data_IF_098153604515
#
_entry.id   IF_098153604515
#
_cell.length_a   1.000
_cell.length_b   1.000
_cell.length_c   1.000
_cell.angle_alpha   90.00
_cell.angle_beta   90.00
_cell.angle_gamma   90.00
#
_symmetry.space_group_name_H-M   'P 1'
#
loop_
_entity.id
_entity.type
_entity.pdbx_description
1 polymer ?
#
# COMPACT_ATOMS: atom_id res chain seq x y z
N UNK A 1 22.50 -0.75 7.28
CA UNK A 1 22.98 -0.83 5.95
C UNK A 1 22.09 0.44 5.31
N UNK A 2 23.35 1.24 4.16
CA UNK A 2 22.73 2.45 3.58
C UNK A 2 21.23 2.48 2.87
N UNK A 3 20.33 2.92 2.72
CA UNK A 3 19.25 3.09 1.87
C UNK A 3 19.76 3.56 0.04
N UNK A 4 19.06 3.13 -0.39
CA UNK A 4 20.11 3.26 -1.57
C UNK A 4 19.63 4.45 -2.29
N UNK A 5 21.09 5.22 -2.91
CA UNK A 5 20.59 6.41 -3.80
C UNK A 5 21.49 6.56 -5.05
N UNK A 6 20.95 6.81 -5.90
CA UNK A 6 21.06 7.17 -7.44
C UNK A 6 22.00 8.57 -7.54
N UNK A 7 22.98 8.79 -7.46
CA UNK A 7 23.82 10.02 -7.74
C UNK A 7 23.60 10.53 -9.38
N UNK A 8 22.69 10.97 -9.90
CA UNK A 8 22.61 11.89 -11.04
C UNK A 8 23.57 13.61 -10.64
N UNK A 9 24.64 13.83 -11.83
CA UNK A 9 25.36 14.31 -12.00
C UNK A 9 24.48 15.30 -12.82
N UNK A 10 24.44 16.65 -12.08
CA UNK A 10 23.56 18.09 -13.07
C UNK A 10 24.36 18.94 -13.42
N UNK A 11 24.57 19.19 -15.03
CA UNK A 11 25.32 20.00 -15.49
C UNK A 11 25.92 21.25 -14.87
N UNK A 12 25.81 21.37 -13.75
CA UNK A 12 26.11 22.59 -13.35
C UNK A 12 27.35 22.34 -11.62
N UNK A 13 27.21 20.84 -11.81
CA UNK A 13 28.75 20.14 -10.94
C UNK A 13 27.66 20.06 -9.35
N UNK A 14 26.15 19.87 -9.42
CA UNK A 14 25.39 20.26 -7.98
C UNK A 14 24.90 18.56 -8.68
N UNK A 15 25.42 17.82 -6.78
CA UNK A 15 25.38 16.00 -7.34
C UNK A 15 23.65 15.50 -6.64
N UNK A 16 22.85 15.52 -7.49
CA UNK A 16 21.44 14.80 -6.88
C UNK A 16 21.36 13.73 -6.94
N UNK A 17 20.86 13.33 -5.25
CA UNK A 17 19.97 12.09 -5.16
C UNK A 17 18.75 11.97 -5.34
N UNK A 18 18.47 10.61 -6.39
CA UNK A 18 16.70 10.20 -6.57
C UNK A 18 16.52 9.10 -5.82
N UNK A 19 15.36 9.10 -4.76
CA UNK A 19 14.79 8.25 -3.64
C UNK A 19 13.23 8.33 -4.29
N UNK A 20 12.93 7.02 -4.58
CA UNK A 20 11.83 6.23 -4.47
C UNK A 20 11.26 6.37 -3.29
N UNK A 21 10.00 7.23 -2.97
CA UNK A 21 9.17 7.44 -1.84
C UNK A 21 7.74 7.08 -1.97
N UNK A 22 7.90 5.94 -1.40
CA UNK A 22 6.40 5.37 -0.96
C UNK A 22 5.42 6.31 -0.59
N UNK A 23 4.25 7.03 -0.79
CA UNK A 23 3.18 8.35 -0.62
C UNK A 23 2.56 7.41 0.25
N UNK A 24 2.49 6.80 1.37
CA UNK A 24 1.84 6.37 2.63
C UNK A 24 2.60 5.96 3.78
N UNK A 25 2.35 5.94 4.98
CA UNK A 25 2.91 5.35 6.32
C UNK A 25 3.34 4.17 5.81
N UNK A 26 4.58 3.84 6.59
CA UNK A 26 4.69 2.44 7.04
C UNK A 26 3.78 1.54 7.00
N UNK A 27 3.03 1.41 8.37
CA UNK A 27 2.09 1.17 9.16
C UNK A 27 1.17 0.63 8.06
N UNK A 28 0.62 1.52 7.06
CA UNK A 28 -0.37 1.57 6.26
C UNK A 28 -0.79 0.27 5.31
N UNK A 29 1.24 -0.12 5.05
CA UNK A 29 0.98 -0.91 4.15
C UNK A 29 0.01 -2.41 4.37
N UNK A 30 -0.28 -2.72 5.81
CA UNK A 30 -1.55 -3.84 6.30
C UNK A 30 -2.29 -3.50 5.67
N UNK A 31 -2.69 -2.03 5.06
CA UNK A 31 -4.07 -2.06 4.24
C UNK A 31 -3.95 -2.04 2.65
N UNK A 32 -2.47 -2.45 2.21
CA UNK A 32 -2.02 -2.26 0.82
C UNK A 32 -1.88 -3.92 0.54
N UNK A 33 -2.37 -5.22 1.21
CA UNK A 33 -1.75 -6.80 1.54
C UNK A 33 -1.53 -7.07 -0.02
N UNK A 34 -1.47 -6.53 -1.43
CA UNK A 34 -1.37 -6.97 -2.43
C UNK A 34 -0.16 -6.36 -3.15
N UNK A 35 0.26 -4.75 -2.59
CA UNK A 35 1.60 -4.57 -2.87
C UNK A 35 2.45 -5.34 -2.13
N UNK A 36 2.39 -5.02 -0.60
CA UNK A 36 3.18 -5.65 0.12
C UNK A 36 3.43 -7.46 0.24
N UNK A 37 2.53 -8.03 -0.30
CA UNK A 37 2.78 -9.89 -1.00
C UNK A 37 3.63 -9.52 -2.30
N UNK A 38 3.31 -8.38 -2.98
CA UNK A 38 4.47 -8.44 -4.49
C UNK A 38 5.58 -7.86 -3.91
N UNK A 39 5.94 -6.87 -3.23
CA UNK A 39 7.64 -6.89 -3.09
C UNK A 39 7.86 -8.10 -1.97
N UNK A 40 7.19 -8.33 -1.40
CA UNK A 40 7.64 -10.00 -0.54
C UNK A 40 8.15 -11.05 -1.89
N UNK A 41 6.88 -11.45 -2.54
CA UNK A 41 7.44 -12.08 -3.47
C UNK A 41 8.70 -11.82 -4.47
N UNK A 42 8.74 -10.68 -5.14
CA UNK A 42 9.73 -10.58 -5.87
C UNK A 42 10.88 -10.31 -5.38
N UNK A 43 11.13 -10.25 -3.61
CA UNK A 43 12.57 -10.36 -3.03
C UNK A 43 12.93 -8.75 -2.54
N UNK A 44 12.12 -8.07 -3.08
CA UNK A 44 12.19 -6.40 -3.03
C UNK A 44 12.55 -6.37 -1.37
N UNK A 45 13.85 -5.94 -1.14
CA UNK A 45 14.22 -5.30 0.33
C UNK A 45 13.30 -3.68 0.64
N UNK A 46 12.44 -4.41 1.54
CA UNK A 46 11.34 -3.32 1.91
C UNK A 46 12.07 -2.17 2.45
N UNK A 47 13.49 -2.18 3.52
CA UNK A 47 14.07 -1.67 4.48
C UNK A 47 14.64 -0.62 3.23
N UNK A 48 14.87 -0.80 2.27
CA UNK A 48 16.01 0.13 1.16
C UNK A 48 14.86 1.26 1.04
N UNK A 49 13.22 0.61 0.69
CA UNK A 49 12.39 1.62 0.28
C UNK A 49 12.11 3.09 1.58
N UNK A 50 11.86 4.20 1.04
CA UNK A 50 11.62 5.57 2.01
C UNK A 50 9.71 5.08 2.10
N UNK A 51 9.23 5.57 2.90
CA UNK A 51 7.80 5.86 3.35
C UNK A 51 7.29 7.48 3.90
N UNK A 52 6.28 8.20 3.66
CA UNK A 52 6.07 9.04 3.68
C UNK A 52 6.54 9.80 4.87
N UNK A 53 6.13 8.74 6.37
CA UNK A 53 6.93 9.40 7.22
C UNK A 53 8.10 8.95 7.80
N UNK A 54 8.97 9.20 7.21
CA UNK A 54 10.69 8.26 7.31
C UNK A 54 11.36 9.65 6.46
N UNK A 55 10.22 10.59 5.67
CA UNK A 55 11.19 11.63 4.96
C UNK A 55 11.07 12.79 5.45
N UNK A 56 12.17 13.31 6.37
CA UNK A 56 11.59 14.85 6.33
C UNK A 56 11.34 16.26 5.66
N UNK A 57 10.10 15.95 5.00
CA UNK A 57 10.29 16.85 3.54
C UNK A 57 10.15 18.59 3.96
N UNK A 58 9.79 19.02 5.06
CA UNK A 58 9.78 20.07 5.46
C UNK A 58 11.25 20.60 6.09
N UNK A 59 11.59 19.68 6.32
CA UNK A 59 13.31 20.64 6.41
C UNK A 59 14.14 20.70 5.37
N UNK A 60 14.21 19.45 4.53
CA UNK A 60 14.47 19.22 3.14
C UNK A 60 13.77 20.55 2.56
N UNK A 61 12.52 21.07 2.55
CA UNK A 61 12.33 22.28 1.96
C UNK A 61 12.47 23.74 2.57
N UNK A 62 12.98 23.53 3.80
CA UNK A 62 13.01 24.58 4.65
C UNK A 62 14.81 24.87 4.00
N UNK A 63 15.07 24.03 4.01
CA UNK A 63 16.48 24.18 3.80
C UNK A 63 16.83 24.42 2.34
N UNK A 64 16.07 24.57 1.16
CA UNK A 64 16.08 24.72 -0.46
C UNK A 64 16.88 23.36 -0.59
N UNK A 65 16.56 21.83 0.13
CA UNK A 65 17.13 21.12 -0.54
C UNK A 65 16.31 19.89 -1.31
N UNK A 66 15.07 20.44 -1.21
CA UNK A 66 13.98 19.68 -2.08
C UNK A 66 13.79 19.78 -3.18
N UNK A 67 13.80 18.68 -4.14
CA UNK A 67 13.37 19.15 -5.84
C UNK A 67 12.30 17.85 -6.09
N UNK A 68 10.79 17.60 -5.57
CA UNK A 68 9.86 17.15 -6.01
C UNK A 68 9.37 16.62 -7.25
N UNK A 69 9.54 15.42 -7.37
CA UNK A 69 8.72 14.97 -8.99
C UNK A 69 7.47 14.21 -8.55
N UNK A 70 6.34 14.55 -8.62
CA UNK A 70 5.38 13.55 -8.73
C UNK A 70 4.95 12.91 -10.02
N UNK A 71 5.32 11.69 -10.16
CA UNK A 71 5.00 10.61 -11.14
C UNK A 71 3.65 9.89 -10.68
N UNK A 72 2.78 10.24 -11.79
CA UNK A 72 1.48 10.18 -12.11
C UNK A 72 0.62 10.63 -13.58
N UNK A 73 -0.87 9.26 -13.48
CA UNK A 73 -0.92 9.51 -14.73
C UNK A 73 -1.38 10.46 -15.50
N UNK A 74 -1.48 11.94 -14.93
CA UNK A 74 -1.68 13.34 -15.56
C UNK A 74 -0.08 13.65 -16.50
N UNK A 75 1.29 13.50 -15.33
CA UNK A 75 2.23 13.42 -15.54
C UNK A 75 2.56 12.94 -16.61
N UNK A 76 2.52 11.27 -16.91
CA UNK A 76 2.49 10.24 -17.79
C UNK A 76 2.06 10.59 -19.30
N UNK A 77 0.53 11.02 -18.75
CA UNK A 77 -0.10 10.78 -19.86
C UNK A 77 -0.41 12.40 -20.95
N UNK A 78 0.67 13.21 -20.57
CA UNK A 78 0.56 14.54 -21.14
C UNK A 78 1.31 14.37 -22.67
N UNK A 79 2.00 13.15 -22.80
CA UNK A 79 1.92 13.10 -24.60
C UNK A 79 1.43 12.38 -25.19
N UNK A 80 -0.18 12.10 -24.57
CA UNK A 80 -1.45 11.95 -25.62
C UNK A 80 -1.10 10.23 -25.54
N UNK A 81 -0.74 9.64 -24.94
CA UNK A 81 -0.34 8.18 -24.63
C UNK A 81 -1.28 7.25 -24.47
N UNK A 82 -1.68 6.19 -24.54
CA UNK A 82 -2.66 5.53 -24.32
C UNK A 82 -1.90 4.09 -23.77
N UNK A 83 -2.60 3.59 -22.23
CA UNK A 83 -1.75 2.70 -21.18
C UNK A 83 -1.72 3.34 -19.77
N UNK A 84 -1.13 2.16 -19.03
CA UNK A 84 -1.26 2.21 -17.79
C UNK A 84 -0.12 3.03 -17.49
N UNK A 85 0.13 3.34 -16.22
CA UNK A 85 1.38 4.25 -15.65
C UNK A 85 2.81 3.12 -16.50
N UNK A 86 2.90 2.00 -16.02
CA UNK A 86 3.78 0.82 -16.00
C UNK A 86 3.52 0.41 -17.57
N UNK A 87 3.12 0.39 -18.48
CA UNK A 87 3.33 0.63 -20.21
C UNK A 87 3.76 1.63 -20.58
N UNK A 88 3.81 2.89 -20.19
CA UNK A 88 4.87 3.96 -20.59
C UNK A 88 5.68 3.86 -20.14
N UNK A 89 6.52 3.02 -18.54
CA UNK A 89 7.77 2.78 -18.53
C UNK A 89 8.25 1.77 -19.28
N UNK A 90 7.66 0.98 -19.62
CA UNK A 90 8.20 -0.50 -20.31
C UNK A 90 8.66 0.21 -21.35
N UNK A 91 7.86 0.75 -22.25
CA UNK A 91 7.89 1.64 -23.26
C UNK A 91 9.27 2.49 -23.56
N UNK A 92 9.24 3.07 -22.19
CA UNK A 92 10.80 4.10 -22.48
C UNK A 92 11.88 3.36 -21.95
N UNK A 93 11.38 2.59 -20.85
CA UNK A 93 12.54 1.89 -21.06
C UNK A 93 12.84 0.51 -22.44
N UNK A 94 12.56 0.42 -23.01
CA UNK A 94 12.98 -0.77 -23.88
C UNK A 94 13.79 -0.19 -25.07
N UNK A 95 13.35 1.38 -25.26
CA UNK A 95 14.34 2.31 -25.57
C UNK A 95 15.76 2.88 -25.01
N UNK A 96 15.34 3.49 -23.70
CA UNK A 96 16.35 4.42 -23.17
C UNK A 96 17.43 3.27 -22.33
N UNK A 97 17.04 2.52 -21.89
CA UNK A 97 17.27 1.50 -20.23
C UNK A 97 17.01 -0.07 -20.39
N UNK A 98 17.03 -0.63 -21.74
CA UNK A 98 16.53 -1.80 -22.00
C UNK A 98 17.30 -3.10 -20.57
N UNK A 99 18.62 -3.04 -20.15
CA UNK A 99 19.13 -3.83 -19.38
C UNK A 99 18.04 -3.73 -18.11
N UNK A 100 17.23 -2.68 -17.75
CA UNK A 100 16.66 -2.73 -16.36
C UNK A 100 15.50 -3.44 -16.54
N UNK A 101 15.33 -3.37 -17.56
CA UNK A 101 13.92 -4.30 -18.18
C UNK A 101 14.79 -6.01 -17.93
N UNK A 102 15.60 -6.26 -18.28
CA UNK A 102 15.74 -7.68 -17.87
C UNK A 102 16.13 -7.66 -15.85
N UNK A 103 15.97 -6.78 -15.51
CA UNK A 103 16.53 -6.92 -14.05
C UNK A 103 14.70 -7.49 -13.55
N UNK A 104 14.71 -8.83 -13.00
CA UNK A 104 13.87 -10.04 -12.67
C UNK A 104 12.75 -8.94 -11.81
N UNK A 105 13.29 -8.50 -10.78
CA UNK A 105 12.81 -7.83 -10.13
C UNK A 105 11.63 -6.51 -10.43
N UNK A 106 11.99 -5.54 -11.03
CA UNK A 106 11.64 -4.68 -12.02
C UNK A 106 10.48 -5.30 -13.05
N UNK A 107 10.93 -6.30 -13.82
CA UNK A 107 10.11 -7.06 -14.74
C UNK A 107 8.90 -7.53 -14.17
N UNK A 108 9.58 -8.49 -13.10
CA UNK A 108 7.57 -8.56 -12.52
C UNK A 108 7.10 -7.47 -12.00
N UNK A 109 7.30 -6.37 -11.16
CA UNK A 109 6.93 -5.23 -10.69
C UNK A 109 6.17 -4.21 -11.76
N UNK A 110 6.65 -4.41 -13.19
CA UNK A 110 5.89 -3.76 -13.86
C UNK A 110 4.96 -4.80 -14.40
N UNK A 111 4.97 -5.96 -14.50
CA UNK A 111 4.06 -6.84 -15.17
C UNK A 111 2.92 -6.86 -14.18
N UNK A 112 2.84 -7.10 -12.86
CA UNK A 112 2.41 -7.15 -11.95
C UNK A 112 1.16 -5.75 -12.08
N UNK A 113 1.73 -4.70 -11.40
CA UNK A 113 1.17 -3.45 -12.14
C UNK A 113 0.43 -2.97 -13.54
N UNK A 114 0.64 -3.38 -14.74
CA UNK A 114 0.05 -3.46 -15.79
C UNK A 114 -1.56 -4.84 -15.42
N UNK A 115 -1.11 -5.92 -15.38
CA UNK A 115 -1.97 -6.78 -15.20
C UNK A 115 -3.01 -6.55 -13.66
N UNK A 116 -2.63 -5.50 -12.71
CA UNK A 116 -3.74 -5.29 -12.09
C UNK A 116 -4.34 -4.19 -12.37
N UNK A 117 -3.85 -2.61 -13.32
CA UNK A 117 -4.63 -2.19 -13.20
C UNK A 117 -5.60 -2.41 -14.87
N UNK A 118 -5.18 -3.51 -15.54
CA UNK A 118 -5.84 -3.70 -16.63
C UNK A 118 -6.85 -5.15 -16.24
N UNK A 119 -7.04 -5.22 -15.22
CA UNK A 119 -7.70 -6.72 -14.65
C UNK A 119 -7.17 -8.09 -15.65
N UNK A 120 -6.06 -8.05 -15.76
CA UNK A 120 -5.25 -9.35 -16.76
C UNK A 120 -6.11 -9.09 -18.02
N UNK A 121 -5.58 -8.13 -18.61
CA UNK A 121 -5.86 -7.43 -19.99
C UNK A 121 -7.25 -7.60 -20.30
N UNK A 122 -8.72 -7.33 -19.27
CA UNK A 122 -9.92 -7.36 -19.90
C UNK A 122 -9.98 -7.06 -20.40
N UNK A 123 -10.84 -6.79 -21.75
CA UNK A 123 -11.02 -6.56 -22.75
C UNK A 123 -12.90 -5.88 -23.24
N UNK A 124 -13.39 -5.87 -21.94
CA UNK A 124 -14.47 -5.60 -21.65
C UNK A 124 -14.46 -4.35 -20.85
N UNK A 125 -12.99 -3.80 -20.51
CA UNK A 125 -12.94 -2.49 -20.22
C UNK A 125 -12.91 -1.82 -21.44
N UNK A 126 -13.44 -0.87 -21.05
CA UNK A 126 -13.88 0.68 -22.09
C UNK A 126 -12.88 0.96 -22.80
N UNK A 127 -11.51 0.73 -22.81
CA UNK A 127 -10.18 1.56 -23.09
C UNK A 127 -9.91 0.51 -23.85
N UNK A 128 -8.45 0.81 -25.21
CA UNK A 128 -7.99 -0.19 -25.53
C UNK A 128 -6.51 -0.43 -25.22
N UNK A 129 -6.83 -2.00 -25.14
CA UNK A 129 -5.88 -2.53 -24.12
C UNK A 129 -4.53 -3.21 -24.92
N UNK A 130 -4.28 -2.36 -26.07
CA UNK A 130 -3.20 -2.57 -26.94
C UNK A 130 -2.16 -2.28 -27.03
N UNK A 131 -1.56 -1.23 -26.57
CA UNK A 131 -0.07 -1.02 -26.13
C UNK A 131 0.11 -1.67 -24.10
N UNK A 132 -0.97 -2.04 -23.50
CA UNK A 132 -0.85 -2.72 -22.67
C UNK A 132 -0.83 -4.11 -22.61
N UNK A 133 -1.07 -4.69 -23.86
CA UNK A 133 -0.74 -5.68 -24.16
C UNK A 133 0.59 -6.44 -25.02
N UNK A 134 0.98 -5.36 -25.39
CA UNK A 134 2.18 -5.22 -26.23
C UNK A 134 3.62 -5.40 -24.95
N UNK A 135 3.47 -4.71 -23.91
CA UNK A 135 3.85 -4.31 -22.99
C UNK A 135 4.02 -5.62 -21.99
N UNK A 136 2.79 -6.09 -21.58
CA UNK A 136 2.80 -7.40 -20.88
C UNK A 136 3.72 -8.57 -22.05
N UNK A 137 3.21 -8.29 -23.37
CA UNK A 137 4.34 -9.39 -23.94
C UNK A 137 5.77 -9.27 -24.39
N UNK A 138 6.41 -8.43 -23.97
CA UNK A 138 7.79 -7.63 -23.89
C UNK A 138 8.34 -8.08 -22.52
N UNK A 139 7.13 -8.22 -21.77
CA UNK A 139 7.44 -8.98 -20.26
C UNK A 139 7.70 -9.95 -19.65
N UNK A 140 6.81 -10.63 -20.45
CA UNK A 140 6.64 -11.85 -20.56
C UNK A 140 8.00 -12.66 -21.22
N UNK A 141 9.15 -11.94 -22.02
CA UNK A 141 9.67 -12.80 -22.66
C UNK A 141 10.82 -13.98 -21.60
N UNK A 142 10.55 -14.66 -22.07
CA UNK A 142 11.58 -15.86 -21.11
C UNK A 142 10.79 -16.70 -19.93
N UNK A 143 9.59 -16.19 -20.22
CA UNK A 143 8.54 -16.65 -19.04
C UNK A 143 7.87 -18.00 -19.11
N UNK A 144 7.60 -18.59 -18.25
CA UNK A 144 6.97 -20.49 -18.28
C UNK A 144 5.55 -19.74 -19.54
N UNK A 145 4.64 -20.97 -19.98
CA UNK A 145 3.23 -21.21 -20.20
C UNK A 145 2.63 -20.50 -19.17
N UNK A 146 1.33 -20.31 -18.90
CA UNK A 146 0.18 -19.26 -18.49
C UNK A 146 1.03 -18.10 -17.07
N UNK A 147 2.10 -18.32 -16.97
CA UNK A 147 2.60 -17.29 -16.05
C UNK A 147 2.06 -16.16 -15.85
N UNK A 148 1.68 -15.64 -16.68
CA UNK A 148 0.95 -14.35 -16.73
C UNK A 148 -0.82 -14.42 -15.61
N UNK A 149 -1.59 -15.43 -15.88
CA UNK A 149 -2.90 -15.58 -15.38
C UNK A 149 -2.59 -16.01 -14.15
N UNK A 150 -1.38 -17.09 -13.76
CA UNK A 150 -0.67 -17.52 -12.45
C UNK A 150 -0.73 -16.15 -11.81
N UNK A 151 -0.14 -15.56 -12.42
CA UNK A 151 1.01 -14.47 -11.70
C UNK A 151 -0.34 -13.33 -10.95
N UNK A 152 -1.32 -13.41 -11.91
CA UNK A 152 -2.95 -12.55 -11.90
C UNK A 152 -3.72 -12.89 -11.04
N UNK A 153 -3.99 -14.33 -10.59
CA UNK A 153 -4.48 -14.91 -9.95
C UNK A 153 -3.57 -15.11 -8.29
N UNK A 154 -2.34 -14.99 -8.09
CA UNK A 154 -1.81 -14.63 -6.70
C UNK A 154 -1.85 -13.28 -6.49
N UNK A 155 -1.78 -12.72 -7.51
CA UNK A 155 -2.02 -11.19 -7.06
C UNK A 155 -3.67 -10.93 -6.74
N UNK A 156 -4.06 -11.54 -6.75
CA UNK A 156 -5.78 -11.20 -6.84
C UNK A 156 -6.33 -12.00 -5.10
N UNK A 157 -5.50 -13.14 -5.06
CA UNK A 157 -6.09 -14.16 -3.80
C UNK A 157 -5.71 -13.37 -2.53
N UNK A 158 -6.76 -13.53 -1.21
CA UNK A 158 -6.25 -13.32 -0.54
C UNK A 158 -5.25 -13.78 0.70
N UNK A 159 -4.37 -12.89 0.43
CA UNK A 159 -2.81 -13.42 0.87
C UNK A 159 -2.68 -13.73 2.47
N UNK A 160 -3.03 -14.96 3.03
CA UNK A 160 -2.59 -15.81 4.48
C UNK A 160 -1.85 -16.51 4.29
N UNK A 161 -0.68 -16.41 3.73
CA UNK A 161 0.16 -17.23 4.12
C UNK A 161 1.26 -16.78 5.41
N UNK A 162 1.51 -17.56 6.24
CA UNK A 162 2.09 -17.61 7.44
C UNK A 162 3.37 -16.84 7.04
N UNK A 163 4.51 -17.16 6.31
CA UNK A 163 5.70 -16.73 6.26
C UNK A 163 5.29 -15.48 5.54
N UNK A 164 4.52 -14.45 4.82
CA UNK A 164 3.99 -13.90 4.19
C UNK A 164 3.09 -12.71 5.16
N UNK A 165 2.68 -13.16 6.62
CA UNK A 165 2.03 -12.29 7.31
C UNK A 165 3.58 -12.11 8.74
N UNK A 166 4.25 -13.32 9.06
CA UNK A 166 5.34 -12.67 9.71
C UNK A 166 6.62 -12.01 8.85
N UNK A 167 6.73 -11.87 7.46
CA UNK A 167 7.08 -10.84 6.86
C UNK A 167 6.28 -9.38 6.39
N UNK A 168 5.26 -9.66 6.66
CA UNK A 168 4.06 -8.13 6.89
C UNK A 168 4.82 -7.47 8.08
N UNK A 169 4.69 -8.36 9.42
CA UNK A 169 4.62 -7.57 10.58
C UNK A 169 6.04 -7.07 10.90
N UNK A 170 7.61 -8.25 10.12
CA UNK A 170 8.61 -7.33 10.32
C UNK A 170 8.89 -6.15 9.61
N UNK A 171 8.65 -6.33 8.56
CA UNK A 171 8.39 -5.08 7.81
C UNK A 171 7.81 -3.88 7.86
N UNK A 172 6.79 -4.04 8.36
CA UNK A 172 5.38 -3.02 8.31
C UNK A 172 5.12 -2.68 9.98
N UNK A 173 5.20 -3.34 10.57
CA UNK A 173 4.89 -3.49 12.31
C UNK A 173 3.99 -4.06 12.50
N UNK A 174 3.30 -3.64 13.78
CA UNK A 174 2.18 -4.42 14.28
C UNK A 174 1.07 -4.32 12.79
N UNK A 175 -0.13 -5.60 13.41
CA UNK A 175 -1.24 -5.04 12.40
C UNK A 175 -2.04 -3.79 12.89
N UNK A 176 -2.94 -3.19 12.65
CA UNK A 176 -3.94 -2.27 13.19
C UNK A 176 -4.48 -3.11 14.46
N UNK A 177 -4.76 -2.75 15.37
CA UNK A 177 -5.78 -3.02 16.25
C UNK A 177 -7.12 -3.13 15.45
N UNK A 178 -7.48 -4.28 15.59
CA UNK A 178 -9.24 -4.69 14.89
C UNK A 178 -9.61 -4.02 16.46
N UNK A 179 -10.72 -3.14 15.97
CA UNK A 179 -11.41 -2.43 16.13
C UNK A 179 -12.16 -3.33 16.72
N UNK A 180 -12.08 -4.56 17.94
CA UNK A 180 -12.87 -5.50 18.46
C UNK A 180 -14.23 -4.26 19.03
N UNK A 181 -15.14 -4.76 18.87
CA UNK A 181 -16.45 -4.35 19.23
C UNK A 181 -15.98 -5.21 21.40
N UNK A 182 -16.00 -3.91 22.09
CA UNK A 182 -16.34 -4.02 23.06
C UNK A 182 -17.77 -4.21 23.52
N UNK A 183 -17.53 -5.52 23.76
CA UNK A 183 -18.49 -6.29 24.51
C UNK A 183 -18.10 -6.56 25.81
N UNK A 184 -18.10 -6.02 26.50
CA UNK A 184 -17.66 -5.97 27.71
C UNK A 184 -17.68 -7.46 28.43
N UNK A 185 -16.53 -7.89 29.17
CA UNK A 185 -16.90 -8.66 30.40
C UNK A 185 -15.94 -8.67 31.53
N UNK A 186 -16.15 -7.82 32.78
CA UNK A 186 -15.61 -7.60 33.53
C UNK A 186 -14.88 -9.12 34.26
N UNK A 187 -13.53 -9.11 33.84
CA UNK A 187 -13.04 -9.78 34.75
C UNK A 187 -12.14 -9.19 35.92
N UNK A 188 -12.99 -9.49 36.86
CA UNK A 188 -12.22 -8.59 37.89
C UNK A 188 -10.55 -9.41 38.34
N UNK A 189 -9.73 -9.03 38.10
CA UNK A 189 -8.66 -9.66 39.06
C UNK A 189 -8.22 -8.40 40.46
N UNK A 190 -8.43 -9.37 41.54
CA UNK A 190 -8.11 -8.31 42.50
C UNK A 190 -7.00 -8.26 42.92
N UNK A 191 -6.12 -7.49 43.07
CA UNK A 191 -4.99 -7.09 43.88
C UNK A 191 -5.11 -6.15 45.25
N UNK A 192 -5.23 -6.79 46.07
CA UNK A 192 -5.16 -6.74 47.43
C UNK A 192 -4.33 -5.35 47.70
N UNK A 193 -5.19 -4.54 48.42
CA UNK A 193 -4.07 -3.52 49.38
C UNK A 193 -4.55 -2.81 50.20
N UNK A 194 -4.72 -2.94 51.10
CA UNK A 194 -5.55 -2.42 52.30
C UNK A 194 -4.93 -1.10 52.48
N UNK A 195 -6.06 -0.25 52.87
CA UNK A 195 -6.44 1.34 53.99
C UNK A 195 -7.12 1.40 53.76
N UNK A 196 -8.02 1.59 54.84
CA UNK A 196 -9.08 2.51 55.74
C UNK A 196 -8.72 3.68 55.46
N UNK A 197 -10.09 4.78 55.18
CA UNK A 197 -10.96 5.56 55.93
C UNK A 197 -12.18 5.77 55.61
N UNK A 198 -12.71 6.03 56.69
CA UNK A 198 -14.49 6.87 56.95
C UNK A 198 -15.14 7.99 55.78
N UNK A 199 -16.08 7.09 55.28
CA UNK A 199 -17.86 7.73 56.06
C UNK A 199 -18.06 9.19 56.09
N UNK A 200 -19.81 8.72 55.92
CA UNK A 200 -20.44 9.93 55.73
C UNK A 200 -20.97 10.44 54.17
N UNK A 201 -21.95 10.02 53.51
CA UNK A 201 -23.48 10.68 54.00
C UNK A 201 -24.01 11.29 52.90
N UNK A 202 -24.94 10.57 52.28
CA UNK A 202 -26.53 11.74 52.50
C UNK A 202 -27.06 11.32 51.12
N UNK A 203 -28.15 10.48 51.62
CA UNK A 203 -29.49 10.62 50.81
C UNK A 203 -29.76 11.93 49.63
N UNK A 204 -30.79 11.62 48.34
CA UNK A 204 -32.05 12.14 48.22
C UNK A 204 -31.76 12.30 46.90
N UNK A 205 -32.92 11.17 46.33
CA UNK A 205 -33.96 11.27 45.70
C UNK A 205 -34.14 11.86 44.60
N UNK A 206 -34.78 11.81 43.58
CA UNK A 206 -36.05 12.33 42.83
C UNK A 206 -36.83 11.30 41.58
N UNK A 207 -37.77 10.96 41.82
CA UNK A 207 -38.49 10.29 40.28
C UNK A 207 -39.15 11.19 39.61
N UNK A 208 -38.89 10.55 38.22
CA UNK A 208 -40.28 10.91 37.73
C UNK A 208 -40.17 10.13 36.09
N UNK A 209 -41.50 9.02 36.01
CA UNK A 209 -41.83 8.57 35.30
C UNK A 209 -41.37 8.82 33.65
N UNK A 210 -41.38 7.28 32.96
CA UNK A 210 -43.17 6.82 32.38
C UNK A 210 -43.10 7.39 30.52
N UNK A 211 -42.28 6.71 29.52
CA UNK A 211 -43.38 6.45 29.05
C UNK A 211 -42.92 5.06 28.13
N UNK A 212 -44.05 4.16 27.63
CA UNK A 212 -43.42 2.62 26.81
C UNK A 212 -44.18 3.05 25.67
N UNK A 213 -43.39 2.68 24.34
CA UNK A 213 -44.44 1.67 23.23
C UNK A 213 -43.04 1.32 22.25
N UNK A 214 -43.47 -0.38 22.18
CA UNK A 214 -42.81 -0.46 21.12
C UNK A 214 -43.54 -0.11 19.77
N UNK A 215 -42.79 -0.59 18.43
CA UNK A 215 -42.48 -1.41 17.42
C UNK A 215 -43.59 -1.35 16.48
N UNK A 216 -42.98 -1.74 15.37
CA UNK A 216 -43.55 -2.33 14.07
C UNK A 216 -43.86 -1.28 13.27
N UNK A 217 -43.27 -1.79 11.42
CA UNK A 217 -43.60 -1.12 10.18
C UNK A 217 -44.17 -2.24 9.51
N UNK A 218 -44.96 -2.19 8.41
CA UNK A 218 -44.21 -2.57 7.17
C UNK A 218 -44.63 -1.83 5.78
N UNK A 219 -44.09 -2.00 4.92
CA UNK A 219 -44.46 -2.41 3.30
C UNK A 219 -45.25 -1.50 2.94
N UNK A 220 -44.45 -0.57 1.82
CA UNK A 220 -45.39 -0.79 0.60
C UNK A 220 -44.97 -1.74 -0.31
N UNK A 221 -46.75 -2.34 -1.74
CA UNK A 221 -46.21 -2.44 -2.44
C UNK A 221 -46.39 -1.56 -3.75
#
# INVERSE_FOLDING_TARGET
>A
MRKGSYKRKGGDGEAYAVVPVMNVKRERMWKQKQAAWLFYHVGLEVNSLYFADEVDLENLMMAGKLKLLVVGQDVLTTIGEDGTQCTILTDNYCEDAYDLLQTPVVKKLLLAAILLDTHNLNASSQVSMTRDAEAVQLLLVGATPNYRNSLFDQLTQDQRDSSFLEALQHNYGKPPAEIGHENGEHGVSEKKSASTSHHEDTVQSSDNKSAKTKKVSPKSG
#
